data_IF_988286572166
#
_entry.id   IF_988286572166
#
_cell.length_a   1.000
_cell.length_b   1.000
_cell.length_c   1.000
_cell.angle_alpha   90.00
_cell.angle_beta   90.00
_cell.angle_gamma   90.00
#
_symmetry.space_group_name_H-M   'P 1'
#
loop_
_entity.id
_entity.type
_entity.pdbx_description
1 polymer ?
#
# COMPACT_ATOMS: atom_id res chain seq x y z
N UNK A 1 37.45 -28.44 -26.23
CA UNK A 1 36.82 -29.74 -26.64
C UNK A 1 35.57 -29.87 -27.01
N UNK A 2 35.58 -29.39 -28.30
CA UNK A 2 35.18 -30.38 -29.30
C UNK A 2 33.75 -31.33 -28.87
N UNK A 3 32.26 -30.53 -29.40
CA UNK A 3 31.34 -31.30 -30.10
C UNK A 3 30.51 -30.64 -30.97
N UNK A 4 30.92 -29.83 -32.18
CA UNK A 4 30.32 -29.33 -32.83
C UNK A 4 29.52 -30.31 -34.10
N UNK A 5 28.01 -30.74 -33.41
CA UNK A 5 27.32 -31.78 -34.58
C UNK A 5 26.96 -30.59 -35.93
N UNK A 6 27.83 -31.13 -36.68
CA UNK A 6 27.38 -30.45 -38.27
C UNK A 6 25.82 -30.75 -38.30
N UNK A 7 25.09 -30.36 -38.62
CA UNK A 7 23.90 -30.91 -39.13
C UNK A 7 24.68 -30.04 -41.08
N UNK A 8 24.59 -30.86 -41.62
CA UNK A 8 24.90 -30.61 -43.30
C UNK A 8 23.11 -30.22 -43.96
N UNK A 9 22.94 -29.11 -43.86
CA UNK A 9 21.58 -28.63 -45.04
C UNK A 9 22.28 -29.28 -46.60
N UNK A 10 21.79 -30.12 -47.12
CA UNK A 10 21.91 -30.46 -48.16
C UNK A 10 21.22 -29.40 -48.93
N UNK A 11 21.11 -28.42 -49.58
CA UNK A 11 20.31 -28.19 -50.35
C UNK A 11 19.86 -28.64 -51.54
N UNK A 12 18.90 -29.35 -52.01
CA UNK A 12 18.57 -29.78 -53.35
C UNK A 12 18.36 -28.63 -54.30
N UNK A 13 19.23 -28.18 -54.52
CA UNK A 13 19.54 -27.05 -55.99
C UNK A 13 18.24 -27.98 -57.18
N UNK A 14 17.17 -27.40 -57.33
CA UNK A 14 16.73 -27.92 -58.14
C UNK A 14 16.54 -26.85 -59.52
N UNK A 15 17.68 -27.27 -60.06
CA UNK A 15 18.24 -25.87 -61.34
C UNK A 15 17.38 -26.62 -62.46
N UNK A 16 16.11 -25.87 -62.48
CA UNK A 16 14.95 -25.99 -63.89
C UNK A 16 15.42 -25.03 -64.25
N UNK A 17 16.13 -25.49 -65.30
CA UNK A 17 16.09 -24.64 -66.90
C UNK A 17 15.51 -23.26 -67.35
N UNK A 18 16.64 -23.07 -68.06
CA UNK A 18 16.79 -21.46 -68.29
C UNK A 18 16.34 -22.35 -70.06
N UNK A 19 15.18 -21.55 -70.11
CA UNK A 19 14.52 -21.53 -71.64
C UNK A 19 14.08 -20.02 -71.63
N UNK A 20 15.03 -19.26 -72.61
CA UNK A 20 14.62 -18.17 -73.68
C UNK A 20 13.07 -17.92 -73.89
N UNK A 21 12.86 -16.97 -72.61
CA UNK A 21 11.72 -16.13 -73.16
C UNK A 21 11.66 -15.63 -71.67
N UNK A 22 12.15 -14.12 -71.65
CA UNK A 22 11.81 -13.27 -71.49
C UNK A 22 10.94 -12.22 -70.14
N UNK A 23 11.59 -11.77 -69.28
CA UNK A 23 11.04 -11.33 -67.88
C UNK A 23 9.80 -12.23 -67.29
N UNK A 24 8.88 -11.65 -68.25
CA UNK A 24 7.86 -12.39 -67.65
C UNK A 24 7.29 -13.87 -66.67
N UNK A 25 8.41 -14.89 -67.66
CA UNK A 25 8.53 -16.15 -66.78
C UNK A 25 9.17 -16.02 -65.67
N UNK A 26 10.08 -15.00 -65.09
CA UNK A 26 10.78 -14.69 -63.72
C UNK A 26 9.49 -14.09 -62.83
N UNK A 27 9.11 -12.99 -63.77
CA UNK A 27 7.83 -12.51 -62.82
C UNK A 27 6.62 -13.63 -62.08
N UNK A 28 6.58 -14.90 -63.15
CA UNK A 28 5.24 -15.81 -62.83
C UNK A 28 5.68 -16.14 -61.65
N UNK A 29 7.21 -16.90 -61.63
CA UNK A 29 7.68 -17.72 -60.92
C UNK A 29 7.27 -16.85 -59.46
N UNK A 30 8.14 -15.56 -59.34
CA UNK A 30 8.35 -14.60 -58.68
C UNK A 30 7.13 -13.79 -57.92
N UNK A 31 5.83 -14.06 -58.76
CA UNK A 31 4.13 -13.95 -58.11
C UNK A 31 3.94 -14.93 -57.23
N UNK A 32 4.39 -16.63 -58.11
CA UNK A 32 3.89 -17.57 -57.37
C UNK A 32 4.50 -17.72 -56.08
N UNK A 33 5.60 -17.34 -55.63
CA UNK A 33 6.61 -17.84 -54.65
C UNK A 33 6.13 -16.61 -53.80
N UNK A 34 6.01 -15.02 -53.68
CA UNK A 34 5.70 -13.93 -53.09
C UNK A 34 3.98 -14.50 -52.57
N UNK A 35 3.08 -15.00 -53.42
CA UNK A 35 1.69 -15.60 -52.87
C UNK A 35 1.99 -16.41 -52.39
N UNK A 36 3.14 -17.64 -52.14
CA UNK A 36 2.98 -18.56 -51.21
C UNK A 36 3.60 -17.95 -49.77
N UNK A 37 4.24 -17.28 -49.97
CA UNK A 37 5.16 -16.63 -48.74
C UNK A 37 3.70 -15.84 -47.95
N UNK A 38 3.50 -14.85 -48.79
CA UNK A 38 2.23 -13.50 -48.37
C UNK A 38 0.72 -14.58 -47.39
N UNK A 39 0.72 -15.75 -48.17
CA UNK A 39 -0.10 -16.61 -47.25
C UNK A 39 0.35 -17.19 -45.70
N UNK A 40 1.71 -17.64 -46.08
CA UNK A 40 2.11 -17.96 -44.60
C UNK A 40 2.35 -17.03 -44.30
N UNK A 41 2.96 -15.51 -43.97
CA UNK A 41 3.04 -14.60 -43.59
C UNK A 41 1.64 -14.09 -43.05
N UNK A 42 0.46 -13.94 -43.71
CA UNK A 42 -1.03 -13.88 -43.21
C UNK A 42 -1.45 -14.95 -42.26
N UNK A 43 -0.99 -16.18 -42.58
CA UNK A 43 -1.64 -16.66 -41.24
C UNK A 43 -0.71 -16.83 -40.28
N UNK A 44 0.55 -16.76 -40.40
CA UNK A 44 1.97 -15.88 -38.75
C UNK A 44 1.52 -14.79 -38.27
N UNK A 45 1.10 -13.86 -38.92
CA UNK A 45 0.64 -12.45 -38.73
C UNK A 45 -0.56 -12.43 -37.70
N UNK A 46 -1.46 -13.93 -38.18
CA UNK A 46 -2.60 -13.90 -37.70
C UNK A 46 -3.18 -14.38 -36.66
N UNK A 47 -1.76 -15.57 -36.63
CA UNK A 47 -1.32 -15.99 -35.12
C UNK A 47 -0.37 -15.54 -33.65
N UNK A 48 0.00 -14.63 -34.29
CA UNK A 48 1.18 -13.90 -33.07
C UNK A 48 0.02 -12.80 -32.89
N UNK A 49 -1.02 -12.18 -33.39
CA UNK A 49 -2.14 -11.20 -33.29
C UNK A 49 -2.69 -11.51 -31.40
N UNK A 50 -3.12 -13.21 -31.22
CA UNK A 50 -3.89 -13.08 -29.74
C UNK A 50 -2.35 -13.43 -28.59
N UNK A 51 -1.07 -13.92 -29.39
CA UNK A 51 -0.11 -13.84 -28.10
C UNK A 51 0.28 -12.59 -27.91
N UNK A 52 0.47 -11.43 -28.75
CA UNK A 52 0.82 -10.30 -28.33
C UNK A 52 -0.38 -9.47 -27.52
N UNK A 53 -1.62 -9.56 -28.31
CA UNK A 53 -2.56 -8.98 -27.20
C UNK A 53 -2.66 -9.69 -25.57
N UNK A 54 -2.58 -11.12 -25.33
CA UNK A 54 -2.39 -11.54 -24.38
C UNK A 54 -0.64 -10.84 -22.93
N UNK A 55 -0.14 -10.72 -24.37
CA UNK A 55 1.56 -10.18 -23.77
C UNK A 55 0.95 -8.15 -23.16
N UNK A 56 0.04 -7.81 -24.09
CA UNK A 56 -0.64 -6.35 -23.46
C UNK A 56 -1.34 -6.12 -22.43
N UNK A 57 -1.81 -7.57 -22.30
CA UNK A 57 -2.70 -7.61 -21.19
C UNK A 57 -2.07 -8.00 -19.75
N UNK A 58 -1.33 -8.83 -19.85
CA UNK A 58 -0.63 -8.72 -18.44
C UNK A 58 0.44 -7.61 -18.28
N UNK A 59 0.58 -6.72 -19.13
CA UNK A 59 1.14 -5.46 -19.40
C UNK A 59 0.78 -4.41 -18.33
N UNK A 60 -0.75 -4.53 -18.85
CA UNK A 60 -1.77 -3.45 -18.01
C UNK A 60 -2.21 -3.90 -16.55
N UNK A 61 -1.95 -5.64 -16.16
CA UNK A 61 -1.71 -5.78 -15.14
C UNK A 61 -1.20 -5.38 -14.17
N UNK A 62 -0.12 -6.03 -14.76
CA UNK A 62 1.26 -5.15 -13.93
C UNK A 62 1.18 -3.40 -13.97
N UNK A 63 0.85 -3.22 -14.51
CA UNK A 63 -0.12 -2.23 -14.31
C UNK A 63 -0.38 -1.42 -13.29
N UNK A 64 -1.48 -2.07 -12.61
CA UNK A 64 -2.33 -1.77 -12.04
C UNK A 64 -1.83 -2.16 -10.52
N UNK A 65 -1.06 -2.93 -10.55
CA UNK A 65 -0.48 -3.16 -9.19
C UNK A 65 1.11 -1.89 -8.73
N UNK A 66 1.43 -1.63 -9.89
CA UNK A 66 2.38 -0.66 -9.63
C UNK A 66 2.31 0.70 -9.45
N UNK A 67 0.66 0.87 -9.82
CA UNK A 67 0.20 2.67 -10.23
C UNK A 67 0.10 2.50 -8.46
N UNK A 68 -0.96 1.44 -7.92
CA UNK A 68 -1.24 1.21 -6.67
C UNK A 68 0.22 0.95 -5.52
N UNK A 69 1.31 0.87 -5.75
CA UNK A 69 2.52 0.58 -5.01
C UNK A 69 2.92 2.31 -4.99
N UNK A 70 2.98 2.89 -6.61
CA UNK A 70 3.44 4.07 -6.53
C UNK A 70 2.38 5.43 -5.40
N UNK A 71 1.41 5.08 -5.92
CA UNK A 71 0.25 5.79 -5.07
C UNK A 71 0.89 5.71 -3.55
N UNK A 72 0.67 4.39 -3.21
CA UNK A 72 1.10 4.32 -1.71
C UNK A 72 2.53 4.87 -1.08
N UNK A 73 3.20 4.70 -2.41
CA UNK A 73 5.00 5.07 -1.68
C UNK A 73 4.52 6.46 -2.36
N UNK A 74 4.11 7.59 -2.60
CA UNK A 74 4.12 9.25 -2.32
C UNK A 74 3.61 8.95 -1.44
N UNK A 75 2.11 8.45 -0.37
CA UNK A 75 1.99 9.04 1.13
C UNK A 75 3.36 8.91 1.94
N UNK A 76 3.92 7.40 1.90
CA UNK A 76 5.02 6.96 2.10
C UNK A 76 5.87 8.27 2.44
N UNK A 77 6.51 8.98 1.19
CA UNK A 77 7.13 9.92 1.12
C UNK A 77 7.03 10.97 1.26
N UNK A 78 5.83 11.77 2.62
CA UNK A 78 5.29 12.53 3.08
C UNK A 78 5.96 12.64 4.45
N UNK A 79 6.91 11.32 4.78
CA UNK A 79 7.59 11.28 5.91
C UNK A 79 6.70 11.72 7.10
N UNK A 80 5.56 11.16 7.20
CA UNK A 80 4.75 11.35 8.29
C UNK A 80 4.93 10.20 9.27
N UNK A 81 4.90 10.54 10.66
CA UNK A 81 5.00 9.34 11.77
C UNK A 81 3.67 8.85 11.87
N UNK A 82 4.04 7.64 11.98
CA UNK A 82 2.25 7.18 12.48
C UNK A 82 2.12 6.81 13.64
N UNK A 83 0.60 6.65 14.54
CA UNK A 83 0.72 6.31 15.79
C UNK A 83 1.27 4.88 16.56
N UNK A 84 1.12 4.33 15.19
CA UNK A 84 1.71 2.54 15.39
C UNK A 84 2.14 1.73 14.20
N UNK A 85 3.61 2.04 14.46
CA UNK A 85 5.04 1.86 13.38
C UNK A 85 4.97 0.98 12.79
N UNK A 86 4.01 -0.27 13.28
CA UNK A 86 3.69 -1.85 12.38
C UNK A 86 3.22 -1.24 11.12
N UNK A 87 2.48 -0.15 11.24
CA UNK A 87 1.33 0.05 10.21
C UNK A 87 2.66 -0.03 8.81
N UNK A 88 3.35 0.98 8.65
CA UNK A 88 4.72 1.46 7.94
C UNK A 88 4.84 -0.26 7.61
N UNK A 89 5.11 -0.71 8.59
CA UNK A 89 6.14 -2.22 8.48
C UNK A 89 5.04 -3.25 7.45
N UNK A 90 4.45 -3.15 7.07
CA UNK A 90 3.06 -3.73 6.84
C UNK A 90 2.65 -3.50 5.32
N UNK A 91 2.35 -2.11 5.37
CA UNK A 91 2.49 -1.44 3.78
C UNK A 91 3.30 -1.62 3.19
N UNK A 92 5.10 -1.86 3.76
CA UNK A 92 5.96 -1.84 2.44
C UNK A 92 5.98 -3.39 2.63
N UNK A 93 5.50 -4.64 3.50
CA UNK A 93 5.69 -5.94 3.14
C UNK A 93 4.47 -6.06 2.05
N UNK A 94 3.43 -5.43 2.21
CA UNK A 94 2.27 -5.74 0.66
C UNK A 94 2.68 -5.29 -0.12
N UNK A 95 3.17 -4.21 -0.23
CA UNK A 95 4.05 -3.25 -1.65
C UNK A 95 4.44 -4.38 -2.48
N UNK A 96 5.39 -4.33 -1.28
CA UNK A 96 7.10 -5.79 -2.01
C UNK A 96 5.89 -7.28 -2.45
N UNK A 97 5.71 -7.75 -1.78
CA UNK A 97 4.89 -8.90 -1.90
C UNK A 97 3.95 -8.85 -3.71
N UNK A 98 3.63 -7.73 -3.39
CA UNK A 98 2.48 -7.63 -5.39
C UNK A 98 3.63 -7.27 -5.91
N UNK A 99 4.67 -6.67 -5.63
CA UNK A 99 5.37 -6.28 -6.87
C UNK A 99 6.46 -7.41 -7.29
N UNK A 100 6.82 -8.29 -6.06
CA UNK A 100 7.21 -9.84 -6.25
C UNK A 100 6.68 -11.07 -7.27
N UNK A 101 5.16 -9.97 -7.27
CA UNK A 101 3.97 -11.55 -7.96
C UNK A 101 4.39 -10.90 -9.46
N UNK A 102 4.65 -9.80 -9.44
CA UNK A 102 4.71 -9.23 -11.35
C UNK A 102 5.10 -10.36 -12.41
N UNK A 103 4.40 -10.94 -13.27
CA UNK A 103 4.65 -11.61 -14.37
C UNK A 103 5.91 -10.39 -15.08
N UNK A 104 7.10 -11.24 -15.21
CA UNK A 104 8.29 -11.01 -16.18
C UNK A 104 7.35 -10.81 -17.74
N UNK A 105 7.66 -9.42 -18.40
CA UNK A 105 6.91 -9.65 -19.56
C UNK A 105 8.18 -9.98 -20.80
N UNK A 106 7.31 -10.97 -21.84
CA UNK A 106 7.91 -11.52 -23.13
C UNK A 106 7.50 -10.59 -24.06
N UNK A 107 8.98 -10.74 -25.09
CA UNK A 107 9.03 -9.33 -26.45
C UNK A 107 7.93 -9.84 -27.15
N UNK A 108 6.96 -8.68 -27.47
CA UNK A 108 5.92 -9.37 -28.75
C UNK A 108 6.71 -9.76 -30.23
N UNK A 109 5.95 -10.02 -30.61
CA UNK A 109 6.56 -10.88 -32.29
C UNK A 109 6.17 -9.59 -33.13
N UNK A 110 6.68 -9.73 -34.06
CA UNK A 110 6.66 -8.67 -35.40
C UNK A 110 6.06 -8.89 -36.26
N UNK A 111 4.81 -8.43 -36.61
CA UNK A 111 4.31 -8.47 -37.82
C UNK A 111 5.26 -8.40 -39.14
N UNK A 112 4.94 -9.41 -40.23
CA UNK A 112 5.97 -9.51 -41.30
C UNK A 112 5.34 -9.11 -42.65
N UNK A 113 5.76 -8.23 -43.22
CA UNK A 113 5.46 -7.82 -44.25
C UNK A 113 5.26 -8.57 -45.94
N UNK A 114 4.32 -8.26 -46.54
CA UNK A 114 4.12 -8.68 -47.90
C UNK A 114 5.29 -8.74 -48.41
N UNK A 115 5.28 -9.35 -49.65
CA UNK A 115 6.35 -9.12 -50.81
C UNK A 115 5.19 -8.96 -51.52
N UNK A 116 5.57 -8.24 -52.06
CA UNK A 116 4.68 -7.25 -53.79
C UNK A 116 4.99 -7.38 -55.14
N UNK A 117 5.10 -7.68 -56.24
CA UNK A 117 5.73 -8.01 -57.85
C UNK A 117 5.37 -7.26 -58.00
N UNK A 118 5.50 -5.94 -59.06
CA UNK A 118 5.57 -4.90 -59.88
C UNK A 118 5.85 -4.77 -61.25
N UNK A 119 5.27 -4.48 -62.10
CA UNK A 119 5.22 -4.37 -63.14
C UNK A 119 6.88 -4.01 -64.07
N UNK A 120 7.16 -2.89 -63.31
CA UNK A 120 8.21 -2.20 -63.35
C UNK A 120 9.73 -2.38 -62.50
N UNK A 121 9.76 -3.48 -62.29
CA UNK A 121 10.59 -3.96 -61.12
C UNK A 121 11.60 -4.73 -62.52
N UNK A 122 13.23 -4.64 -61.82
CA UNK A 122 14.37 -4.91 -62.39
C UNK A 122 14.50 -6.27 -61.89
N UNK A 123 15.12 -7.04 -62.99
CA UNK A 123 15.36 -8.48 -62.59
C UNK A 123 16.29 -8.81 -61.28
N UNK A 124 16.95 -8.32 -60.76
CA UNK A 124 17.64 -8.45 -59.82
C UNK A 124 17.01 -8.13 -58.68
N UNK A 125 16.09 -7.46 -58.33
CA UNK A 125 15.18 -7.21 -57.34
C UNK A 125 14.16 -8.28 -57.44
N UNK A 126 13.49 -8.85 -58.66
CA UNK A 126 12.30 -10.04 -58.96
C UNK A 126 13.09 -11.34 -58.26
N UNK A 127 14.97 -11.16 -58.60
CA UNK A 127 15.32 -12.54 -58.05
C UNK A 127 15.19 -12.80 -56.53
N UNK A 128 15.61 -11.10 -55.93
CA UNK A 128 15.11 -11.10 -54.46
C UNK A 128 14.12 -11.72 -53.94
N UNK A 129 13.23 -11.51 -54.74
CA UNK A 129 11.89 -11.60 -54.24
C UNK A 129 11.73 -13.18 -53.62
N UNK A 130 12.06 -13.95 -54.95
CA UNK A 130 11.74 -15.38 -54.82
C UNK A 130 12.79 -15.66 -53.90
N UNK A 131 14.34 -15.40 -53.70
CA UNK A 131 15.30 -15.66 -52.85
C UNK A 131 14.56 -15.44 -51.41
N UNK A 132 14.00 -14.53 -51.01
CA UNK A 132 13.50 -13.91 -49.91
C UNK A 132 12.70 -14.92 -49.29
N UNK A 133 11.75 -15.28 -50.20
CA UNK A 133 10.51 -16.21 -50.09
C UNK A 133 10.97 -17.77 -49.89
N UNK A 134 11.69 -18.04 -50.40
CA UNK A 134 12.29 -19.01 -50.34
C UNK A 134 13.11 -19.49 -48.54
N UNK A 135 14.19 -18.31 -48.22
CA UNK A 135 14.67 -18.34 -47.56
C UNK A 135 14.28 -18.13 -46.13
N UNK A 136 12.72 -17.32 -46.12
CA UNK A 136 11.51 -16.73 -44.42
C UNK A 136 10.90 -17.80 -44.49
N UNK A 137 10.31 -18.43 -45.31
CA UNK A 137 9.27 -19.17 -45.13
C UNK A 137 8.59 -19.99 -44.76
N UNK A 138 10.25 -20.77 -44.43
CA UNK A 138 9.87 -21.95 -43.54
C UNK A 138 9.99 -21.40 -41.84
N UNK A 139 10.39 -19.90 -41.34
CA UNK A 139 10.09 -19.65 -40.29
C UNK A 139 8.84 -18.51 -39.93
N UNK A 140 7.81 -18.57 -40.80
CA UNK A 140 6.48 -17.98 -41.02
C UNK A 140 5.61 -19.66 -40.98
N UNK A 141 5.78 -19.72 -39.67
CA UNK A 141 4.98 -20.62 -39.07
C UNK A 141 3.94 -20.68 -38.28
N UNK A 142 2.58 -20.85 -37.59
CA UNK A 142 1.73 -20.79 -36.67
C UNK A 142 2.49 -21.66 -35.65
N UNK A 143 2.84 -22.66 -35.80
CA UNK A 143 3.37 -23.35 -34.69
C UNK A 143 4.67 -23.18 -33.82
N UNK A 144 5.47 -22.13 -34.45
CA UNK A 144 6.41 -21.22 -33.90
C UNK A 144 5.79 -20.42 -33.01
N UNK A 145 4.39 -19.50 -33.12
CA UNK A 145 4.16 -18.82 -32.55
C UNK A 145 4.38 -19.61 -30.73
N UNK A 146 4.21 -18.35 -29.70
CA UNK A 146 4.05 -19.07 -28.41
C UNK A 146 3.11 -19.26 -28.12
N UNK A 147 2.27 -19.68 -26.71
CA UNK A 147 1.12 -20.12 -26.43
C UNK A 147 1.00 -18.45 -26.35
N UNK A 148 -0.26 -18.25 -25.55
CA UNK A 148 -0.86 -16.89 -24.78
C UNK A 148 -0.69 -17.09 -23.20
N UNK A 149 0.07 -15.61 -23.01
CA UNK A 149 -0.03 -15.65 -21.56
C UNK A 149 -1.23 -15.44 -20.80
N UNK A 150 -1.12 -16.44 -19.65
CA UNK A 150 -2.64 -16.28 -18.59
C UNK A 150 -2.56 -14.86 -18.03
N UNK A 151 -3.24 -14.32 -18.35
CA UNK A 151 -3.36 -12.74 -17.62
C UNK A 151 -3.59 -12.91 -15.68
N UNK A 152 -2.39 -12.08 -15.05
CA UNK A 152 -2.72 -12.78 -13.41
C UNK A 152 -4.25 -11.74 -13.03
N UNK A 153 -4.82 -12.13 -12.12
CA UNK A 153 -5.47 -11.24 -11.17
C UNK A 153 -4.65 -10.88 -9.94
N UNK A 154 -4.90 -9.60 -10.00
CA UNK A 154 -4.12 -9.12 -9.01
C UNK A 154 -4.88 -8.25 -8.12
N UNK A 155 -6.68 -8.63 -8.02
CA UNK A 155 -7.58 -7.76 -7.40
C UNK A 155 -7.24 -7.99 -5.94
N UNK A 156 -6.77 -9.16 -5.08
CA UNK A 156 -6.33 -9.20 -3.74
C UNK A 156 -4.93 -8.42 -3.50
N UNK A 157 -4.21 -8.28 -4.00
CA UNK A 157 -3.26 -7.90 -3.72
C UNK A 157 -3.52 -6.32 -3.62
N UNK A 158 -4.10 -5.83 -4.85
CA UNK A 158 -4.54 -4.61 -4.70
C UNK A 158 -5.05 -4.08 -3.61
N UNK A 159 -5.62 -4.89 -3.12
CA UNK A 159 -7.00 -4.86 -1.89
C UNK A 159 -6.37 -4.93 -0.78
N UNK A 160 -5.38 -5.52 -0.54
CA UNK A 160 -4.29 -6.08 0.57
C UNK A 160 -3.29 -4.45 0.90
N UNK A 161 -2.89 -3.90 -0.42
CA UNK A 161 -2.31 -2.50 -0.52
C UNK A 161 -2.74 -1.33 -0.18
N UNK A 162 -4.38 -1.09 -0.27
CA UNK A 162 -5.23 -0.42 0.01
C UNK A 162 -6.04 -0.71 1.46
N UNK A 163 -5.78 -1.38 1.73
CA UNK A 163 -6.33 -1.94 3.36
C UNK A 163 -4.76 -1.29 4.35
N UNK A 164 -4.10 -1.83 3.85
CA UNK A 164 -2.58 -1.72 4.57
C UNK A 164 -2.66 0.11 4.71
N UNK A 165 -2.40 0.97 3.67
CA UNK A 165 -2.51 2.04 2.62
C UNK A 165 -3.33 3.13 3.90
N UNK A 166 -4.66 2.46 3.62
CA UNK A 166 -5.80 3.22 5.22
C UNK A 166 -5.45 2.69 6.48
N UNK A 167 -4.92 1.77 6.97
CA UNK A 167 -4.11 1.82 7.99
C UNK A 167 -3.05 2.58 8.72
N UNK A 168 -2.35 2.85 7.41
CA UNK A 168 -0.88 3.43 8.07
C UNK A 168 -1.48 5.43 7.87
N UNK A 169 -2.49 5.62 7.03
CA UNK A 169 -2.59 6.71 7.06
C UNK A 169 -3.87 7.16 8.34
N UNK A 170 -4.61 5.55 8.73
CA UNK A 170 -5.09 6.20 10.01
C UNK A 170 -4.66 6.37 11.40
N UNK A 171 -3.29 5.75 10.87
CA UNK A 171 -2.53 5.86 12.24
C UNK A 171 -1.96 6.99 12.27
N UNK A 172 -1.20 7.48 10.69
CA UNK A 172 -0.62 8.96 11.07
C UNK A 172 -1.71 10.32 11.67
N UNK A 173 -3.40 9.62 11.01
CA UNK A 173 -4.24 10.75 11.74
C UNK A 173 -4.55 10.54 13.14
N UNK A 174 -4.34 9.41 13.75
CA UNK A 174 -4.45 8.92 15.38
C UNK A 174 -3.54 9.90 16.11
N UNK A 175 -2.31 9.56 15.65
CA UNK A 175 -0.97 10.39 16.36
C UNK A 175 -1.60 12.39 16.38
N UNK A 176 -1.90 12.26 14.80
CA UNK A 176 -1.89 14.02 15.56
C UNK A 176 -3.19 14.09 16.01
N UNK A 177 -3.94 13.77 16.36
CA UNK A 177 -5.18 14.07 17.04
C UNK A 177 -5.00 13.68 18.80
N UNK A 178 -3.69 13.18 19.05
CA UNK A 178 -3.06 13.22 20.14
C UNK A 178 -1.66 13.93 20.39
N UNK A 179 -1.56 14.89 19.67
CA UNK A 179 -0.33 15.89 19.52
C UNK A 179 -1.11 17.03 19.98
N UNK A 180 -1.19 17.34 21.06
CA UNK A 180 -1.77 18.78 21.91
C UNK A 180 -3.00 18.86 21.80
N UNK A 181 -3.82 17.96 21.38
CA UNK A 181 -5.20 17.76 21.29
C UNK A 181 -5.91 19.32 22.59
N UNK A 182 -6.74 19.88 22.29
CA UNK A 182 -7.84 20.92 22.88
C UNK A 182 -8.71 20.03 23.99
N UNK A 183 -8.66 20.68 25.20
CA UNK A 183 -9.62 19.78 25.96
C UNK A 183 -11.54 19.81 25.73
N UNK A 184 -11.77 20.33 24.67
CA UNK A 184 -13.11 20.17 23.69
C UNK A 184 -12.70 18.93 22.90
N UNK A 185 -11.97 18.83 22.35
CA UNK A 185 -11.62 17.86 21.92
C UNK A 185 -11.76 16.71 22.80
N UNK A 186 -11.02 16.55 23.50
CA UNK A 186 -10.59 15.43 24.72
C UNK A 186 -11.74 14.98 25.13
N UNK A 187 -12.60 16.30 25.51
CA UNK A 187 -14.15 15.84 25.93
C UNK A 187 -15.02 15.18 25.02
N UNK A 188 -15.26 15.84 23.79
CA UNK A 188 -15.71 15.39 22.58
C UNK A 188 -15.36 13.63 22.48
N UNK A 189 -14.16 12.99 22.71
CA UNK A 189 -13.90 12.18 22.32
C UNK A 189 -14.26 11.27 23.36
N UNK A 190 -14.10 11.66 24.42
CA UNK A 190 -14.08 10.21 26.00
C UNK A 190 -16.01 10.28 26.04
N UNK A 191 -16.68 11.47 26.10
CA UNK A 191 -17.89 11.46 26.45
C UNK A 191 -18.80 10.70 26.01
N UNK A 192 -18.61 9.57 24.83
CA UNK A 192 -19.05 8.24 24.26
C UNK A 192 -18.75 6.63 25.23
N UNK A 193 -18.10 7.03 26.23
CA UNK A 193 -17.42 5.62 26.82
C UNK A 193 -18.58 5.48 27.87
N UNK A 194 -18.97 4.56 27.89
CA UNK A 194 -20.49 4.12 28.73
C UNK A 194 -20.14 4.37 30.46
N UNK A 195 -18.60 4.41 30.72
CA UNK A 195 -18.65 4.65 32.24
C UNK A 195 -18.36 6.09 32.54
N UNK A 196 -17.87 6.77 31.52
CA UNK A 196 -17.71 8.24 31.73
C UNK A 196 -19.03 8.77 31.84
N UNK A 197 -18.70 9.52 33.00
CA UNK A 197 -19.69 10.42 33.48
C UNK A 197 -19.48 11.89 33.29
N UNK A 198 -19.60 12.59 34.42
CA UNK A 198 -19.31 14.49 34.01
C UNK A 198 -18.12 14.33 34.27
N UNK A 199 -17.73 15.79 33.60
CA UNK A 199 -16.30 15.72 32.85
C UNK A 199 -15.65 17.23 33.05
N UNK A 200 -14.52 18.21 33.27
CA UNK A 200 -14.44 19.05 33.26
C UNK A 200 -13.07 19.58 32.97
N UNK A 201 -12.53 20.61 32.44
CA UNK A 201 -11.36 20.98 32.14
C UNK A 201 -11.25 21.75 33.32
N UNK A 202 -9.85 21.60 33.67
CA UNK A 202 -9.06 22.71 34.44
C UNK A 202 -8.81 23.88 33.69
N UNK A 203 -8.67 25.09 34.84
CA UNK A 203 -8.53 26.15 33.96
C UNK A 203 -7.74 26.94 35.35
N UNK A 204 -6.97 28.18 34.76
CA UNK A 204 -6.21 29.27 35.78
C UNK A 204 -6.72 29.26 37.34
N UNK A 205 -7.68 29.35 37.24
CA UNK A 205 -8.84 30.13 38.46
C UNK A 205 -8.89 28.74 39.21
N UNK A 206 -8.92 27.67 38.76
CA UNK A 206 -9.70 26.60 39.03
C UNK A 206 -8.56 24.90 38.92
N UNK A 207 -6.85 25.04 39.11
CA UNK A 207 -6.26 24.44 39.50
C UNK A 207 -5.95 23.54 40.27
N UNK A 208 -6.12 22.52 40.60
CA UNK A 208 -5.88 21.91 42.03
C UNK A 208 -3.80 21.94 42.15
N UNK A 209 -3.49 22.00 41.19
CA UNK A 209 -2.06 21.27 41.42
C UNK A 209 -1.01 22.37 40.56
N UNK A 210 -1.88 23.89 40.76
CA UNK A 210 -0.97 25.07 40.21
C UNK A 210 0.04 25.10 38.55
N UNK A 211 -0.48 23.87 38.14
CA UNK A 211 0.53 23.33 36.93
C UNK A 211 -0.16 24.33 35.68
N UNK A 212 -0.94 24.09 35.29
CA UNK A 212 -1.81 24.88 34.36
C UNK A 212 -0.43 25.68 33.41
N UNK A 213 -0.18 25.36 31.87
CA UNK A 213 0.60 26.38 31.48
C UNK A 213 2.00 26.60 32.20
N UNK A 214 2.41 26.17 33.26
CA UNK A 214 3.42 26.64 33.63
C UNK A 214 4.88 25.38 33.39
N UNK A 215 6.08 25.92 33.35
CA UNK A 215 7.05 24.82 32.69
C UNK A 215 7.10 23.47 33.30
N UNK A 216 7.32 22.16 32.55
CA UNK A 216 6.87 20.96 32.75
C UNK A 216 5.65 20.75 33.03
N UNK A 217 4.78 21.77 33.02
CA UNK A 217 3.42 21.52 33.59
C UNK A 217 2.61 21.26 32.31
N UNK A 218 1.05 20.41 32.64
CA UNK A 218 0.28 20.32 31.29
C UNK A 218 -0.40 21.71 30.58
N UNK A 219 -0.59 21.63 29.55
CA UNK A 219 -1.40 22.96 28.59
C UNK A 219 -2.94 22.80 28.34
N UNK A 220 -3.26 21.57 29.25
CA UNK A 220 -4.72 21.19 29.03
C UNK A 220 -4.64 20.02 30.34
N UNK A 221 -5.85 19.49 30.86
CA UNK A 221 -6.36 18.57 31.72
C UNK A 221 -7.99 18.43 32.20
N UNK A 222 -8.17 17.41 31.38
CA UNK A 222 -9.69 17.30 31.60
C UNK A 222 -9.80 16.30 32.70
N UNK A 223 -10.50 16.44 33.82
CA UNK A 223 -11.05 15.40 34.80
C UNK A 223 -12.14 14.78 34.55
N UNK A 224 -12.02 13.75 34.76
CA UNK A 224 -13.82 13.08 34.42
C UNK A 224 -14.09 11.87 35.32
N UNK A 225 -15.48 11.78 36.28
CA UNK A 225 -15.83 10.59 36.41
C UNK A 225 -16.25 9.43 36.34
N UNK A 226 -16.14 8.72 36.71
CA UNK A 226 -16.28 7.34 36.42
C UNK A 226 -17.71 6.71 36.92
N UNK A 227 -18.59 5.90 36.44
CA UNK A 227 -19.86 5.55 36.82
C UNK A 227 -19.70 4.20 37.82
N UNK A 228 -18.77 3.91 37.83
CA UNK A 228 -18.54 2.77 38.48
C UNK A 228 -17.40 2.72 39.78
N UNK A 229 -17.51 3.62 40.01
CA UNK A 229 -17.16 4.31 41.15
C UNK A 229 -17.87 4.74 42.29
N UNK A 230 -17.69 4.44 43.75
CA UNK A 230 -18.75 4.47 44.87
C UNK A 230 -17.95 6.05 45.32
N UNK A 231 -18.96 7.00 44.98
CA UNK A 231 -18.51 8.44 45.13
C UNK A 231 -18.77 8.72 46.97
N UNK A 232 -19.99 7.93 47.32
CA UNK A 232 -19.83 8.12 48.78
C UNK A 232 -18.96 7.56 50.04
N UNK A 233 -18.19 6.66 49.37
CA UNK A 233 -16.97 5.92 50.22
C UNK A 233 -15.49 6.78 49.65
N UNK A 234 -15.79 7.78 48.99
CA UNK A 234 -14.30 8.71 48.56
C UNK A 234 -13.88 9.63 49.74
N UNK A 235 -12.68 9.68 50.44
CA UNK A 235 -12.57 10.65 51.33
C UNK A 235 -11.71 11.68 50.37
N UNK A 236 -12.26 13.32 49.92
CA UNK A 236 -11.84 14.08 49.38
C UNK A 236 -11.95 15.47 50.20
N UNK A 237 -11.33 16.69 49.81
CA UNK A 237 -11.48 17.81 50.75
C UNK A 237 -11.70 18.45 49.75
N UNK A 238 -13.71 19.40 49.24
CA UNK A 238 -13.72 19.30 48.24
C UNK A 238 -15.56 19.72 48.34
N UNK A 239 -15.97 20.17 47.18
CA UNK A 239 -17.45 20.64 46.75
C UNK A 239 -17.07 19.22 45.77
N UNK A 240 -18.02 17.96 46.52
CA UNK A 240 -18.38 16.59 46.15
C UNK A 240 -19.07 16.60 44.77
N UNK A 241 -19.51 17.70 44.60
CA UNK A 241 -20.05 17.97 42.81
C UNK A 241 -19.24 18.34 41.87
N UNK A 242 -17.67 18.94 43.00
CA UNK A 242 -17.06 19.66 41.26
C UNK A 242 -15.66 18.52 40.46
N UNK A 243 -15.73 18.03 39.64
CA UNK A 243 -15.38 17.11 38.65
C UNK A 243 -13.95 17.40 39.14
N UNK A 244 -13.27 18.96 39.04
CA UNK A 244 -12.00 19.16 39.46
C UNK A 244 -11.31 18.92 40.38
N UNK A 245 -11.95 19.02 41.44
CA UNK A 245 -11.87 18.91 42.89
C UNK A 245 -11.62 18.00 43.33
N UNK A 246 -12.40 16.87 43.13
CA UNK A 246 -12.61 15.60 43.17
C UNK A 246 -11.60 14.94 42.39
N UNK A 247 -10.57 15.07 41.26
CA UNK A 247 -9.63 15.14 40.76
C UNK A 247 -9.39 13.62 40.58
N UNK A 248 -8.39 12.52 40.24
CA UNK A 248 -8.38 11.51 39.56
C UNK A 248 -8.84 10.50 40.19
N UNK A 249 -9.60 11.10 41.88
CA UNK A 249 -10.15 10.10 42.79
C UNK A 249 -11.54 9.44 42.24
N UNK A 250 -12.37 10.59 41.48
CA UNK A 250 -13.48 10.19 40.94
C UNK A 250 -13.17 9.54 39.68
N UNK A 251 -12.53 8.99 38.80
CA UNK A 251 -12.44 8.40 37.32
C UNK A 251 -11.31 8.76 37.29
N UNK A 252 -10.94 9.32 36.51
CA UNK A 252 -9.75 9.91 35.86
C UNK A 252 -9.19 11.21 35.20
N UNK A 253 -7.82 11.43 34.75
CA UNK A 253 -7.98 13.08 34.06
C UNK A 253 -7.33 12.32 32.67
N UNK A 254 -7.44 13.27 32.10
CA UNK A 254 -6.46 13.14 30.69
C UNK A 254 -5.57 14.70 30.61
N UNK A 255 -4.04 14.07 30.88
CA UNK A 255 -3.69 15.52 31.07
C UNK A 255 -2.91 15.61 29.48
N UNK A 256 -2.56 17.05 28.81
CA UNK A 256 -2.46 17.33 27.73
C UNK A 256 -1.06 18.14 27.84
N UNK A 257 -0.07 17.36 27.45
CA UNK A 257 1.55 17.99 27.21
C UNK A 257 1.44 18.64 25.68
N UNK A 258 2.62 19.86 25.99
CA UNK A 258 3.34 20.53 24.46
C UNK A 258 4.08 19.50 23.98
N UNK A 259 4.62 17.99 24.49
CA UNK A 259 5.75 17.36 23.82
C UNK A 259 5.55 16.14 24.28
N UNK A 260 6.02 15.26 23.82
CA UNK A 260 6.10 13.77 24.31
C UNK A 260 7.27 13.59 25.16
N UNK A 261 7.86 14.06 25.15
CA UNK A 261 9.24 14.37 26.23
C UNK A 261 8.41 15.04 27.56
N UNK A 262 7.45 15.58 28.00
CA UNK A 262 7.20 16.31 28.67
C UNK A 262 6.27 15.43 29.49
N UNK A 263 5.05 14.70 28.29
CA UNK A 263 3.99 13.31 28.39
C UNK A 263 4.89 12.50 29.32
N UNK A 264 5.95 12.05 28.75
CA UNK A 264 6.73 11.16 29.33
C UNK A 264 7.37 11.36 31.03
N UNK A 265 7.81 12.37 31.19
CA UNK A 265 8.72 12.63 32.52
C UNK A 265 7.32 12.77 33.48
N UNK A 266 6.63 13.18 33.29
CA UNK A 266 5.13 13.19 33.84
C UNK A 266 4.57 11.91 34.01
N UNK A 267 4.65 10.69 32.96
CA UNK A 267 4.33 8.96 33.73
C UNK A 267 5.55 8.81 34.52
N UNK A 268 6.88 9.01 33.77
CA UNK A 268 8.21 8.84 35.37
C UNK A 268 7.64 8.76 36.21
N UNK A 269 7.44 10.26 36.46
CA UNK A 269 7.07 11.03 37.72
C UNK A 269 5.51 10.04 38.62
N UNK A 270 4.80 9.76 37.96
CA UNK A 270 3.64 9.02 38.69
C UNK A 270 4.10 7.68 38.82
N UNK A 271 4.70 6.68 37.81
CA UNK A 271 5.49 5.54 38.58
C UNK A 271 6.11 5.16 39.44
N UNK A 272 6.86 6.84 40.44
CA UNK A 272 7.65 6.69 41.37
C UNK A 272 6.92 5.96 42.45
N UNK A 273 5.33 6.85 42.57
CA UNK A 273 4.52 6.50 43.63
C UNK A 273 3.46 5.34 43.68
N UNK A 274 4.03 4.27 42.12
CA UNK A 274 3.33 3.12 42.14
C UNK A 274 3.25 2.18 42.85
N UNK A 275 2.18 1.66 43.58
CA UNK A 275 2.52 0.70 44.82
C UNK A 275 2.72 0.93 46.03
N UNK A 276 2.68 2.48 46.07
CA UNK A 276 2.72 3.31 47.43
C UNK A 276 1.20 3.03 48.45
N UNK A 277 0.21 1.84 47.78
CA UNK A 277 -0.73 2.30 48.73
C UNK A 277 -1.96 3.37 48.56
N UNK A 278 -1.96 4.58 49.82
CA UNK A 278 -2.53 5.77 49.73
C UNK A 278 -1.96 6.62 49.03
N UNK A 279 -0.48 6.51 48.39
CA UNK A 279 -0.49 7.20 47.02
C UNK A 279 -0.45 7.08 46.00
N UNK A 280 -1.04 5.92 45.47
CA UNK A 280 -0.87 5.00 44.77
C UNK A 280 -1.54 6.46 43.26
N UNK A 281 -0.85 6.26 41.69
CA UNK A 281 -1.53 7.21 41.16
C UNK A 281 -2.35 6.47 40.46
N UNK A 282 -2.97 5.64 40.51
CA UNK A 282 -3.62 4.64 39.54
C UNK A 282 -2.73 3.87 38.60
N UNK A 283 -3.74 3.91 37.19
CA UNK A 283 -2.97 3.64 35.96
C UNK A 283 -2.56 4.78 35.31
N UNK A 284 -1.62 5.38 34.61
CA UNK A 284 -1.58 6.10 33.55
C UNK A 284 -0.26 5.21 32.47
N UNK A 285 -0.63 6.50 31.33
CA UNK A 285 -0.45 5.86 30.11
C UNK A 285 -0.10 7.03 28.97
N UNK A 286 1.20 7.24 28.46
CA UNK A 286 1.33 7.91 27.21
C UNK A 286 0.94 7.74 25.99
N UNK A 287 0.24 8.50 25.77
CA UNK A 287 -1.09 8.88 24.43
C UNK A 287 0.22 9.94 23.51
N UNK A 288 0.59 9.73 22.44
CA UNK A 288 1.25 10.93 22.07
C UNK A 288 1.79 11.95 22.52
N UNK A 289 1.13 13.10 23.03
CA UNK A 289 1.68 14.18 23.85
C UNK A 289 0.54 14.06 25.48
N UNK A 290 -0.12 13.39 25.36
CA UNK A 290 -1.23 13.25 26.49
C UNK A 290 -0.90 11.69 27.16
N UNK A 291 -1.30 12.17 28.83
CA UNK A 291 -1.57 11.31 29.79
C UNK A 291 -2.72 10.84 30.49
N UNK A 292 -3.46 9.45 29.91
CA UNK A 292 -4.30 8.69 30.54
C UNK A 292 -4.11 8.23 31.13
N UNK A 293 -5.03 8.98 32.50
CA UNK A 293 -4.87 8.28 33.98
C UNK A 293 -6.13 7.64 34.68
N UNK A 294 -6.17 6.84 34.86
CA UNK A 294 -7.57 6.24 35.88
C UNK A 294 -7.17 5.89 37.00
N UNK A 295 -8.36 6.22 37.80
CA UNK A 295 -8.24 5.86 39.31
C UNK A 295 -7.63 4.93 39.79
N UNK A 296 -7.30 4.99 40.85
CA UNK A 296 -6.63 3.26 42.02
C UNK A 296 -7.89 3.06 42.67
N UNK A 297 -9.28 3.27 42.75
CA UNK A 297 -10.34 2.86 43.21
C UNK A 297 -11.32 2.06 42.35
N UNK A 298 -10.85 2.34 40.95
CA UNK A 298 -11.22 0.99 40.41
C UNK A 298 -10.24 -0.30 40.12
N UNK A 299 -10.67 -1.68 40.12
CA UNK A 299 -9.69 -2.62 39.42
C UNK A 299 -8.92 -2.29 38.76
N UNK A 300 -7.79 -3.47 38.25
CA UNK A 300 -7.10 -3.27 37.44
C UNK A 300 -7.01 -3.37 36.54
N UNK A 301 -8.32 -4.55 36.25
CA UNK A 301 -9.08 -4.68 34.98
C UNK A 301 -9.68 -3.62 34.50
N UNK A 302 -10.71 -2.87 35.08
CA UNK A 302 -11.41 -2.03 34.94
C UNK A 302 -10.57 -0.57 34.46
N UNK A 303 -9.52 -0.53 35.31
CA UNK A 303 -8.51 0.58 35.15
C UNK A 303 -7.78 0.41 33.39
N UNK A 304 -7.49 -0.78 32.93
CA UNK A 304 -7.04 -1.33 31.73
C UNK A 304 -8.35 -0.91 30.64
N UNK A 305 -9.35 -1.54 30.81
CA UNK A 305 -10.54 -1.09 29.72
C UNK A 305 -10.51 -0.38 29.51
N UNK A 306 -10.50 0.91 30.74
CA UNK A 306 -10.98 2.32 30.85
C UNK A 306 -9.83 3.10 30.06
N UNK A 307 -8.75 2.69 30.24
CA UNK A 307 -7.38 3.45 29.77
C UNK A 307 -7.25 3.01 28.28
N UNK A 308 -7.90 1.82 27.68
CA UNK A 308 -7.63 1.10 26.11
C UNK A 308 -9.15 2.15 25.44
N UNK A 309 -10.03 2.21 26.10
CA UNK A 309 -11.64 3.05 25.33
C UNK A 309 -10.65 4.17 25.51
N UNK A 310 -9.84 5.12 25.93
CA UNK A 310 -9.97 6.24 26.11
C UNK A 310 -8.77 6.35 24.97
N UNK A 311 -7.84 5.69 25.23
CA UNK A 311 -7.06 5.35 24.31
C UNK A 311 -7.47 5.32 22.68
N UNK A 312 -8.37 4.05 22.55
CA UNK A 312 -8.97 4.31 20.92
C UNK A 312 -10.33 5.09 20.64
N UNK A 313 -10.93 5.84 21.43
CA UNK A 313 -11.63 6.72 21.46
C UNK A 313 -11.00 8.34 21.08
N UNK A 314 -9.55 8.47 21.39
CA UNK A 314 -8.73 9.52 21.26
C UNK A 314 -8.20 9.38 19.97
N UNK A 315 -7.62 8.08 19.41
CA UNK A 315 -6.74 8.14 18.09
C UNK A 315 -8.01 7.65 16.95
N UNK A 316 -9.15 7.12 17.16
CA UNK A 316 -10.11 6.94 16.23
C UNK A 316 -10.16 7.70 15.02
N UNK A 317 -10.22 7.49 13.97
CA UNK A 317 -9.76 8.06 12.79
C UNK A 317 -11.88 8.40 12.39
N UNK A 318 -12.51 9.31 12.14
CA UNK A 318 -14.39 9.68 11.95
C UNK A 318 -14.23 9.09 10.28
#
# INVERSE_FOLDING_TARGET
MKRVIGFAFVMAFACMTLLSGCDDGLREEAQTAAGEYNAKAAAYNEAIKPYNDSVEAVREANKAVTGATAGAQSVINKGEEPFDSSTLTSLKEVMAAAEAALIELPEKLDEVEELTVDEGMERQDIESIIERAANASDELSPAKVPSCIEVPDYSESIEAINVALKAYEDSIQGLKQVTAPSDDFVMERIQGIETVGAMAPVTEDHDPNGKLNKQGGYIGCVYFRDNRIDFDQLYFEGDSSDVVEIGTDGGGAVEVFKTVEDAEARNDYLASFDGSGFFSSGSHAVVGTVVVRTSDELTASQQEELTTAITNALIRVG
#
